data_IF_502084760562
#
_entry.id   IF_502084760562
#
_cell.length_a   1.000
_cell.length_b   1.000
_cell.length_c   1.000
_cell.angle_alpha   90.00
_cell.angle_beta   90.00
_cell.angle_gamma   90.00
#
_symmetry.space_group_name_H-M   'P 1'
#
loop_
_entity.id
_entity.type
_entity.pdbx_description
1 polymer ?
#
# COMPACT_ATOMS: atom_id res chain seq x y z
N UNK A 1 -11.23 -6.39 0.85
CA UNK A 1 -10.09 -5.12 0.10
C UNK A 1 -9.56 -4.33 1.33
N UNK A 2 -8.53 -4.87 2.11
CA UNK A 2 -8.56 -3.93 3.54
C UNK A 2 -7.47 -2.68 2.85
N UNK A 3 -7.88 -1.51 3.36
CA UNK A 3 -7.28 -0.24 3.17
C UNK A 3 -6.75 0.19 4.11
N UNK A 4 -5.14 0.30 4.19
CA UNK A 4 -4.57 1.11 5.36
C UNK A 4 -5.14 2.31 5.27
N UNK A 5 -5.56 3.28 6.07
CA UNK A 5 -5.55 4.57 6.33
C UNK A 5 -4.90 5.17 7.27
N UNK A 6 -3.78 6.17 7.03
CA UNK A 6 -3.05 7.10 7.98
C UNK A 6 -3.58 8.67 8.06
N UNK A 7 -3.39 9.15 8.94
CA UNK A 7 -3.71 10.98 8.40
C UNK A 7 -2.50 11.32 8.31
N UNK A 8 -1.77 12.15 6.88
CA UNK A 8 -0.88 12.64 7.06
C UNK A 8 -0.84 14.46 6.20
N UNK A 9 0.08 15.07 6.37
CA UNK A 9 -0.16 16.66 5.59
C UNK A 9 -0.16 16.37 4.59
N UNK A 10 -1.03 16.72 3.42
CA UNK A 10 -0.59 17.16 1.82
C UNK A 10 -0.47 18.53 1.46
N UNK A 11 0.64 18.76 0.46
CA UNK A 11 1.01 19.93 0.26
C UNK A 11 0.24 20.50 -0.71
N UNK A 12 -0.55 19.66 -1.18
CA UNK A 12 -1.52 20.24 -2.51
C UNK A 12 -2.51 20.74 -2.18
N UNK A 13 -3.35 20.08 -1.08
CA UNK A 13 -4.56 20.48 0.02
C UNK A 13 -4.49 21.23 1.01
N UNK A 14 -2.94 21.33 1.38
CA UNK A 14 -2.71 21.85 2.16
C UNK A 14 -3.33 22.16 3.83
N UNK A 15 -3.55 20.98 3.97
CA UNK A 15 -4.20 20.47 5.46
C UNK A 15 -3.96 18.93 5.53
N UNK A 16 -4.45 18.94 6.54
CA UNK A 16 -4.16 17.31 7.10
C UNK A 16 -5.24 16.27 6.72
N UNK A 17 -5.15 15.23 5.98
CA UNK A 17 -6.08 14.43 5.55
C UNK A 17 -5.61 13.01 5.60
N UNK A 18 -7.09 12.36 5.83
CA UNK A 18 -6.84 10.33 5.42
C UNK A 18 -5.95 10.55 4.27
N UNK A 19 -4.46 9.78 4.37
CA UNK A 19 -3.52 8.90 3.31
C UNK A 19 -4.31 7.21 2.92
N UNK A 20 -4.47 7.14 2.09
CA UNK A 20 -5.24 5.66 1.99
C UNK A 20 -3.56 5.21 0.65
N UNK A 21 -3.76 3.87 1.89
CA UNK A 21 -2.88 2.94 1.04
C UNK A 21 -3.64 1.50 0.47
N UNK A 22 -3.43 1.02 -0.52
CA UNK A 22 -3.73 -0.58 -0.55
C UNK A 22 -2.98 -0.96 -0.27
N UNK A 23 -3.43 -1.77 1.35
CA UNK A 23 -2.62 -2.93 1.34
C UNK A 23 -3.12 -4.31 0.82
N UNK A 24 -1.52 -4.32 0.68
CA UNK A 24 -1.76 -5.98 -0.03
C UNK A 24 -2.27 -6.86 1.30
N UNK A 25 -3.52 -7.79 0.41
CA UNK A 25 -3.82 -9.11 1.00
C UNK A 25 -2.74 -10.19 1.07
N UNK A 26 -2.07 -9.94 2.23
CA UNK A 26 -0.98 -10.75 2.73
C UNK A 26 -1.61 -12.30 2.76
N UNK A 27 -3.16 -12.08 3.78
CA UNK A 27 -3.52 -13.52 3.61
C UNK A 27 -4.11 -14.26 1.96
N UNK A 28 -4.03 -13.49 1.07
CA UNK A 28 -4.47 -14.29 -0.04
C UNK A 28 -2.86 -14.67 -0.77
N UNK A 29 -2.07 -14.19 -0.54
CA UNK A 29 -1.14 -14.79 -0.59
C UNK A 29 -0.38 -15.69 -0.07
N UNK A 30 -0.97 -16.12 1.17
CA UNK A 30 -0.67 -16.81 2.02
C UNK A 30 -1.11 -18.58 1.96
N UNK A 31 -2.70 -18.48 1.38
CA UNK A 31 -3.67 -19.32 0.66
C UNK A 31 -2.85 -19.85 -0.66
N UNK A 32 -2.38 -18.91 -1.12
CA UNK A 32 -1.87 -19.40 -2.71
C UNK A 32 -0.82 -20.10 -2.60
N UNK A 33 0.29 -19.46 -1.64
CA UNK A 33 1.25 -20.36 -1.37
C UNK A 33 1.49 -21.54 -0.51
N UNK A 34 0.06 -22.04 0.09
CA UNK A 34 0.01 -23.38 0.57
C UNK A 34 -0.97 -24.42 -0.70
N UNK A 35 -1.58 -23.75 -1.34
CA UNK A 35 -1.75 -24.18 -2.46
C UNK A 35 -0.97 -24.62 -3.61
N UNK A 36 0.49 -24.10 -3.89
CA UNK A 36 1.64 -24.42 -4.88
C UNK A 36 2.68 -25.06 -3.90
N UNK A 37 2.30 -25.43 -2.82
CA UNK A 37 3.87 -25.54 -2.25
C UNK A 37 4.80 -25.29 -2.13
N UNK A 38 4.32 -24.01 -1.97
CA UNK A 38 5.59 -22.57 -1.56
C UNK A 38 5.98 -21.93 -2.71
N UNK A 39 6.34 -22.61 -3.69
CA UNK A 39 6.45 -21.81 -5.00
C UNK A 39 6.31 -20.65 -5.44
N UNK A 40 4.83 -20.24 -5.33
CA UNK A 40 4.66 -19.03 -5.07
C UNK A 40 5.18 -18.20 -4.45
N UNK A 41 5.62 -18.17 -3.59
CA UNK A 41 6.42 -17.12 -2.59
C UNK A 41 7.01 -16.64 -2.83
N UNK A 42 7.54 -16.61 -4.32
CA UNK A 42 8.86 -16.09 -5.16
C UNK A 42 7.78 -14.85 -5.69
N UNK A 43 7.01 -15.03 -6.36
CA UNK A 43 6.04 -14.18 -7.64
C UNK A 43 5.26 -13.42 -5.88
N UNK A 44 4.95 -13.82 -4.96
CA UNK A 44 4.57 -13.02 -3.59
C UNK A 44 5.73 -11.70 -3.31
N UNK A 45 6.75 -12.07 -3.13
CA UNK A 45 7.85 -11.01 -3.04
C UNK A 45 8.14 -10.36 -4.21
N UNK A 46 7.87 -10.44 -5.24
CA UNK A 46 8.15 -9.55 -6.30
C UNK A 46 6.95 -8.17 -6.34
N UNK A 47 5.63 -9.03 -6.12
CA UNK A 47 4.37 -8.61 -5.80
C UNK A 47 4.46 -7.41 -5.33
N UNK A 48 4.81 -7.93 -4.39
CA UNK A 48 4.60 -7.03 -2.48
C UNK A 48 5.35 -5.62 -2.46
N UNK A 49 6.49 -5.92 -3.43
CA UNK A 49 7.77 -4.89 -3.50
C UNK A 49 6.81 -3.85 -4.35
N UNK A 50 6.31 -3.71 -5.09
CA UNK A 50 5.37 -2.92 -6.09
C UNK A 50 4.05 -2.31 -5.57
N UNK A 51 4.37 -2.54 -3.67
CA UNK A 51 2.71 -1.66 -2.91
C UNK A 51 3.29 -0.08 -3.19
N UNK A 52 2.46 0.76 -4.02
CA UNK A 52 2.75 2.09 -4.44
C UNK A 52 2.29 2.49 -2.68
N UNK A 53 3.87 3.48 -2.58
CA UNK A 53 3.83 4.56 -1.81
C UNK A 53 2.09 5.17 -1.66
N UNK A 54 2.05 6.17 -0.13
CA UNK A 54 1.01 6.84 0.25
C UNK A 54 0.44 7.79 -0.19
N UNK A 55 -0.70 7.83 -0.70
CA UNK A 55 -1.56 8.63 -1.81
C UNK A 55 -2.34 9.08 -0.99
N UNK A 56 -2.79 10.41 -1.11
CA UNK A 56 -4.40 11.66 -0.77
C UNK A 56 -5.34 10.55 -1.93
N UNK A 57 -6.48 10.74 -0.55
CA UNK A 57 -7.53 10.17 -0.98
C UNK A 57 -8.36 11.06 -1.63
N UNK A 58 -8.03 12.47 -1.70
CA UNK A 58 -8.74 13.22 -2.54
C UNK A 58 -8.22 13.86 -3.40
N UNK A 59 -6.94 14.24 -3.20
CA UNK A 59 -6.39 15.00 -4.84
C UNK A 59 -5.19 13.96 -5.16
N UNK A 60 -5.21 12.66 -4.74
CA UNK A 60 -4.14 11.48 -5.63
C UNK A 60 -2.74 11.84 -5.20
N UNK A 61 -2.10 12.91 -5.19
CA UNK A 61 -0.87 12.82 -4.80
C UNK A 61 -0.06 12.23 -3.84
N UNK A 62 1.30 11.47 -3.86
CA UNK A 62 1.71 11.09 -3.08
C UNK A 62 1.87 12.22 -1.82
N UNK A 63 1.71 11.61 -0.95
CA UNK A 63 2.17 12.46 0.75
C UNK A 63 2.84 12.89 0.75
N UNK A 64 2.76 14.43 1.31
CA UNK A 64 4.94 14.79 1.86
C UNK A 64 5.64 13.71 2.79
N UNK A 65 4.80 12.60 3.51
CA UNK A 65 5.53 12.00 4.61
C UNK A 65 6.02 10.58 3.76
N UNK A 66 6.02 10.64 2.03
CA UNK A 66 6.73 9.67 1.12
C UNK A 66 7.80 10.54 0.86
N UNK A 67 7.63 11.70 0.77
CA UNK A 67 9.07 12.62 0.17
C UNK A 67 10.17 12.52 1.13
N UNK A 68 9.97 12.33 2.58
CA UNK A 68 10.74 12.78 3.48
C UNK A 68 11.49 11.18 3.47
N UNK A 69 11.34 10.11 3.08
CA UNK A 69 11.55 8.90 3.52
C UNK A 69 12.42 8.33 2.31
#
# INVERSE_FOLDING_TARGET
MVHQESTGFCQVCNKNMLLRRKGTNHILHLILSLITAGIWIIIWVLVTIKVGGWRCSTCGTKSARDLLR
#
